data_IF_145320884219
#
_entry.id   IF_145320884219
#
_cell.length_a   1.000
_cell.length_b   1.000
_cell.length_c   1.000
_cell.angle_alpha   90.00
_cell.angle_beta   90.00
_cell.angle_gamma   90.00
#
_symmetry.space_group_name_H-M   'P 1'
#
loop_
_entity.id
_entity.type
_entity.pdbx_description
1 polymer ?
#
# COMPACT_ATOMS: atom_id res chain seq x y z
N UNK A 1 -10.85 -7.26 -23.24
CA UNK A 1 -10.65 -6.11 -22.59
C UNK A 1 -10.28 -6.32 -21.57
N UNK A 2 -9.27 -5.98 -20.96
CA UNK A 2 -9.19 -5.67 -19.39
C UNK A 2 -9.28 -4.59 -19.16
N UNK A 3 -10.91 -4.41 -18.34
CA UNK A 3 -10.77 -2.93 -17.78
C UNK A 3 -10.22 -2.42 -16.79
N UNK A 4 -8.63 -1.33 -17.50
CA UNK A 4 -7.58 -1.44 -16.57
C UNK A 4 -8.51 -0.14 -15.96
N UNK A 5 -8.84 -0.30 -13.93
CA UNK A 5 -9.17 0.97 -13.74
C UNK A 5 -8.41 1.75 -13.42
N UNK A 6 -8.74 2.67 -13.38
CA UNK A 6 -7.20 4.15 -13.41
C UNK A 6 -6.57 3.72 -12.11
N UNK A 7 -5.52 3.46 -12.16
CA UNK A 7 -4.55 4.04 -10.76
C UNK A 7 -4.77 4.67 -9.84
N UNK A 8 -5.39 3.96 -8.46
CA UNK A 8 -5.24 4.62 -7.40
C UNK A 8 -4.08 5.84 -6.96
N UNK A 9 -4.68 7.09 -7.00
CA UNK A 9 -3.37 8.44 -6.75
C UNK A 9 -2.99 8.52 -5.41
N UNK A 10 -3.96 7.98 -4.40
CA UNK A 10 -4.15 8.48 -3.03
C UNK A 10 -3.60 6.77 -2.10
N UNK A 11 -3.02 7.31 -1.27
CA UNK A 11 -2.93 5.94 -0.24
C UNK A 11 -4.22 5.04 -0.09
N UNK A 12 -5.13 5.90 0.35
CA UNK A 12 -6.11 5.40 0.90
C UNK A 12 -7.02 4.44 -0.25
N UNK A 13 -7.06 4.91 -1.46
CA UNK A 13 -8.15 4.35 -2.92
C UNK A 13 -6.95 2.87 -2.62
N UNK A 14 -5.52 2.82 -2.87
CA UNK A 14 -4.66 1.75 -2.69
C UNK A 14 -5.21 0.95 -1.84
N UNK A 15 -5.46 1.31 -0.50
CA UNK A 15 -5.20 0.47 0.45
C UNK A 15 -6.30 -0.32 0.22
N UNK A 16 -7.73 0.38 -0.17
CA UNK A 16 -9.06 -0.02 -0.21
C UNK A 16 -8.91 -1.45 -1.18
N UNK A 17 -8.42 -1.00 -2.79
CA UNK A 17 -8.24 -1.30 -3.66
C UNK A 17 -7.64 -2.96 -3.87
N UNK A 18 -6.24 -2.72 -2.58
CA UNK A 18 -6.00 -4.32 -2.24
C UNK A 18 -6.37 -4.80 -1.21
N UNK A 19 -7.02 -4.49 -0.04
CA UNK A 19 -8.32 -4.98 0.51
C UNK A 19 -9.33 -5.27 -0.17
N UNK A 20 -10.04 -4.79 -1.74
CA UNK A 20 -11.19 -5.51 -1.92
C UNK A 20 -10.84 -6.61 -2.82
N UNK A 21 -9.93 -6.58 -3.00
CA UNK A 21 -9.21 -7.72 -3.80
C UNK A 21 -8.92 -9.04 -3.02
N UNK A 22 -8.64 -9.00 -1.77
CA UNK A 22 -7.76 -9.80 -0.83
C UNK A 22 -9.03 -10.55 0.13
N UNK A 23 -8.68 -11.97 -0.15
CA UNK A 23 -10.15 -13.04 0.54
C UNK A 23 -10.14 -12.54 2.06
N UNK A 24 -10.84 -13.46 2.71
CA UNK A 24 -10.69 -13.15 4.05
C UNK A 24 -9.66 -13.77 4.88
N UNK A 25 -9.07 -15.09 4.27
CA UNK A 25 -8.09 -15.81 4.47
C UNK A 25 -6.37 -15.40 4.82
N UNK A 26 -6.71 -14.04 3.47
CA UNK A 26 -5.56 -13.11 3.22
C UNK A 26 -5.81 -12.02 4.21
N UNK A 27 -6.58 -11.63 4.62
CA UNK A 27 -6.78 -10.50 5.38
C UNK A 27 -6.74 -10.89 6.42
N UNK A 28 -7.06 -12.06 7.18
CA UNK A 28 -6.37 -12.58 8.60
C UNK A 28 -4.87 -12.73 8.44
N UNK A 29 -4.54 -13.07 7.40
CA UNK A 29 -3.10 -13.23 7.73
C UNK A 29 -2.53 -12.00 7.72
N UNK A 30 -2.90 -11.39 7.36
CA UNK A 30 -2.51 -9.62 7.25
C UNK A 30 -2.96 -8.89 8.70
N UNK A 31 -3.59 -9.63 9.52
CA UNK A 31 -4.16 -9.13 10.31
C UNK A 31 -3.25 -9.97 11.56
N UNK A 32 -2.79 -10.97 10.95
CA UNK A 32 -2.28 -11.60 12.49
C UNK A 32 -0.34 -11.00 12.30
N UNK A 33 0.04 -10.22 11.40
CA UNK A 33 1.29 -9.67 11.17
C UNK A 33 1.52 -8.60 12.34
N UNK A 34 2.76 -8.76 12.94
CA UNK A 34 2.77 -7.92 13.70
C UNK A 34 3.25 -6.25 13.12
N UNK A 35 3.48 -5.23 13.36
CA UNK A 35 3.50 -3.84 12.89
C UNK A 35 5.10 -4.21 12.56
N UNK A 36 5.79 -4.72 13.81
CA UNK A 36 7.58 -4.97 13.33
C UNK A 36 7.85 -5.89 12.15
N UNK A 37 7.01 -6.60 11.44
CA UNK A 37 7.33 -7.39 11.00
C UNK A 37 6.54 -7.13 9.23
N UNK A 38 5.49 -6.17 9.36
CA UNK A 38 5.05 -5.69 8.16
C UNK A 38 5.72 -4.90 7.21
N UNK A 39 6.83 -4.26 7.89
CA UNK A 39 8.24 -3.31 6.88
C UNK A 39 8.96 -4.33 6.61
N UNK A 40 9.38 -5.99 7.29
CA UNK A 40 10.07 -6.83 6.58
C UNK A 40 9.64 -7.66 5.68
N UNK A 41 7.80 -7.47 5.45
CA UNK A 41 7.44 -8.18 4.43
C UNK A 41 7.46 -8.36 2.96
N UNK A 42 8.76 -7.72 2.20
CA UNK A 42 8.81 -7.62 1.49
C UNK A 42 8.63 -8.63 -0.07
N UNK A 43 8.53 -9.54 0.40
CA UNK A 43 8.96 -10.92 -0.55
C UNK A 43 7.42 -10.93 -1.54
N UNK A 44 6.49 -11.03 -1.07
CA UNK A 44 5.22 -11.70 -1.84
C UNK A 44 4.05 -10.68 -2.12
N UNK A 45 3.89 -10.14 -0.74
CA UNK A 45 2.58 -9.23 -1.32
C UNK A 45 3.44 -7.72 -1.05
N UNK A 46 4.25 -7.31 -1.20
CA UNK A 46 4.59 -6.17 -1.47
C UNK A 46 5.04 -5.87 -3.17
N UNK A 47 5.59 -7.13 -4.08
CA UNK A 47 5.74 -7.31 -5.10
C UNK A 47 4.55 -7.24 -5.74
N UNK A 48 2.99 -7.93 -5.26
CA UNK A 48 1.52 -8.02 -5.72
C UNK A 48 1.18 -6.49 -5.84
N UNK A 49 1.84 -5.64 -4.27
CA UNK A 49 1.38 -4.19 -4.42
C UNK A 49 1.56 -3.46 -5.31
N UNK A 50 2.64 -3.13 -5.76
CA UNK A 50 3.92 -3.00 -6.86
C UNK A 50 3.00 -2.49 -8.21
N UNK A 51 2.97 -4.20 -8.51
CA UNK A 51 2.15 -4.36 -9.81
C UNK A 51 0.61 -4.45 -10.05
N UNK A 52 0.12 -4.45 -9.25
CA UNK A 52 -1.54 -3.76 -9.16
C UNK A 52 -1.58 -2.34 -9.03
N UNK A 53 -0.92 -1.71 -8.08
CA UNK A 53 -0.56 -0.58 -8.64
C UNK A 53 -0.31 0.63 -9.04
N UNK A 54 0.75 -0.08 -10.16
CA UNK A 54 1.62 0.74 -11.32
C UNK A 54 2.80 1.16 -10.71
N UNK A 55 3.32 0.59 -9.55
CA UNK A 55 4.36 1.63 -8.76
C UNK A 55 5.58 1.87 -9.70
N UNK A 56 5.79 0.42 -10.49
CA UNK A 56 6.63 0.24 -11.68
C UNK A 56 6.44 0.98 -12.34
N UNK A 57 5.09 1.30 -12.92
CA UNK A 57 4.96 1.75 -14.53
C UNK A 57 4.34 2.80 -14.32
N UNK A 58 4.32 3.95 -13.79
CA UNK A 58 4.30 5.50 -13.92
C UNK A 58 3.50 5.43 -12.93
N UNK A 59 2.89 5.21 -11.97
CA UNK A 59 2.28 5.77 -10.70
C UNK A 59 2.66 7.32 -10.31
N UNK A 60 3.21 8.11 -10.62
CA UNK A 60 3.67 9.01 -9.76
C UNK A 60 3.26 9.90 -8.98
N UNK A 61 1.81 9.81 -9.33
CA UNK A 61 0.82 10.59 -8.31
C UNK A 61 0.99 9.48 -7.18
N UNK A 62 0.83 8.49 -6.78
CA UNK A 62 0.53 7.89 -5.35
C UNK A 62 1.59 7.89 -5.03
N UNK A 63 3.32 7.53 -6.10
CA UNK A 63 4.71 7.59 -5.26
C UNK A 63 5.15 8.86 -4.66
N UNK A 64 4.14 9.85 -4.59
CA UNK A 64 4.54 11.44 -4.16
C UNK A 64 3.36 11.63 -3.56
N UNK A 65 2.28 10.63 -3.11
CA UNK A 65 1.33 10.33 -2.06
C UNK A 65 2.13 9.57 -0.81
N UNK A 66 2.81 8.94 -1.32
CA UNK A 66 3.39 7.85 -0.41
C UNK A 66 4.49 8.75 0.20
N UNK A 67 5.55 9.66 -0.51
CA UNK A 67 6.82 10.15 -0.07
C UNK A 67 6.42 11.44 1.10
N UNK A 68 5.33 12.10 0.60
CA UNK A 68 4.44 13.29 0.94
C UNK A 68 4.03 12.69 2.68
N UNK A 69 3.68 11.53 2.54
CA UNK A 69 3.22 10.86 3.86
C UNK A 69 4.26 10.92 5.25
N UNK A 70 5.43 10.07 4.33
CA UNK A 70 5.79 10.25 5.05
C UNK A 70 7.71 10.93 5.58
N UNK A 71 7.76 12.04 4.85
CA UNK A 71 8.75 12.76 4.69
C UNK A 71 8.16 14.13 4.77
N UNK A 72 6.63 14.19 4.68
CA UNK A 72 6.37 15.97 4.80
C UNK A 72 6.66 16.24 3.08
N UNK A 73 6.18 17.69 2.70
CA UNK A 73 6.09 17.91 1.57
C UNK A 73 7.70 18.44 0.79
N UNK A 74 8.62 18.86 1.78
CA UNK A 74 10.01 19.41 1.56
C UNK A 74 10.58 17.87 1.27
N UNK A 75 10.66 17.28 2.01
CA UNK A 75 11.98 16.36 2.15
C UNK A 75 11.17 14.62 1.07
N UNK A 76 9.89 15.27 0.62
CA UNK A 76 8.91 14.11 0.01
C UNK A 76 9.86 13.83 -1.37
N UNK A 77 10.75 15.49 -2.08
CA UNK A 77 11.51 15.57 -3.50
C UNK A 77 12.81 14.27 -3.22
N UNK A 78 12.98 13.66 -2.00
CA UNK A 78 14.36 12.99 -2.39
C UNK A 78 13.66 11.40 -2.44
N UNK A 79 12.45 11.18 -2.41
CA UNK A 79 11.86 9.69 -2.58
C UNK A 79 10.81 9.63 -3.30
N UNK A 80 10.64 10.71 -4.13
CA UNK A 80 9.71 10.33 -5.60
C UNK A 80 9.96 9.44 -6.24
N UNK A 81 11.04 8.89 -6.52
CA UNK A 81 10.90 7.45 -7.12
C UNK A 81 11.87 5.99 -6.35
N UNK A 82 10.79 6.15 -5.53
CA UNK A 82 10.82 5.17 -4.19
C UNK A 82 9.68 4.20 -4.80
N UNK A 83 9.45 3.19 -5.36
CA UNK A 83 8.50 2.14 -5.31
C UNK A 83 8.58 1.58 -3.95
N UNK A 84 9.62 1.23 -3.32
CA UNK A 84 10.29 0.57 -2.09
C UNK A 84 9.46 1.28 -1.01
N UNK A 85 9.64 2.23 -0.68
CA UNK A 85 9.52 2.85 0.29
C UNK A 85 7.90 3.17 0.05
N UNK A 86 6.88 3.87 -1.22
CA UNK A 86 5.62 3.76 -2.00
C UNK A 86 4.82 2.33 -1.13
N UNK A 87 5.34 1.14 -1.19
CA UNK A 87 5.01 -0.12 -1.30
C UNK A 87 4.52 -0.16 0.66
N UNK A 88 5.95 0.08 1.25
CA UNK A 88 6.36 0.19 2.85
C UNK A 88 4.79 0.47 3.65
N UNK A 89 4.54 2.07 2.61
CA UNK A 89 3.88 2.91 3.37
C UNK A 89 2.11 2.43 3.19
N UNK A 90 2.05 1.90 1.59
CA UNK A 90 0.78 1.25 1.50
C UNK A 90 0.35 0.20 2.30
N UNK A 91 1.49 -0.81 2.45
CA UNK A 91 1.16 -2.16 3.67
C UNK A 91 0.76 -1.33 4.81
N UNK A 92 1.14 -0.60 5.21
CA UNK A 92 0.63 -0.13 6.37
C UNK A 92 -0.22 0.38 6.50
N UNK A 93 -1.08 1.43 5.49
CA UNK A 93 -2.11 1.56 6.11
C UNK A 93 -3.46 0.45 5.37
N UNK A 94 -2.97 -0.63 4.71
CA UNK A 94 -4.20 -1.81 4.79
C UNK A 94 -3.40 -2.07 5.72
N UNK A 95 -2.45 -2.10 6.53
CA UNK A 95 -2.88 -3.18 7.88
C UNK A 95 -3.57 -2.65 9.03
N UNK A 96 -3.55 -1.12 9.14
CA UNK A 96 -4.06 -0.28 9.93
C UNK A 96 -5.77 -0.04 9.76
N UNK A 97 -6.05 -0.30 8.59
CA UNK A 97 -7.89 -0.17 7.89
C UNK A 97 -8.14 -1.97 8.45
N UNK A 98 -7.34 -2.85 8.58
CA UNK A 98 -7.99 -4.08 8.72
C UNK A 98 -7.86 -4.05 10.17
N UNK A 99 -7.54 -3.83 11.13
CA UNK A 99 -7.41 -3.39 12.43
C UNK A 99 -8.88 -2.46 12.88
N UNK A 100 -8.76 -1.22 11.87
CA UNK A 100 -9.76 -0.15 12.50
C UNK A 100 -11.53 -0.65 11.85
N UNK A 101 -11.01 -2.26 10.98
CA UNK A 101 -12.49 -2.41 10.25
C UNK A 101 -13.05 -3.43 11.34
N UNK A 102 -12.08 -4.12 12.01
CA UNK A 102 -12.90 -4.96 13.43
C UNK A 102 -13.32 -3.79 14.29
N UNK A 103 -14.67 -3.98 15.01
CA UNK A 103 -15.24 -3.15 16.14
C UNK A 103 -14.67 -4.11 16.88
N UNK A 104 -14.22 -3.15 18.18
CA UNK A 104 -13.68 -3.60 19.45
C UNK A 104 -13.98 -5.17 19.89
N UNK A 105 -12.60 -6.13 20.27
CA UNK A 105 -13.84 -7.23 21.14
C UNK A 105 -13.66 -7.22 22.39
#
# INVERSE_FOLDING_TARGET
MHNRLPWPQTINDAAERIIAIMNEHERTKVRAISEDKLKKLCFSLGIYVRHELGLFEGNDALIKACAISEHGDFESFHFLNDPDTASGVILEAIWNRLHTLTPDR
#
